data_IF_341872957571
#
_entry.id   IF_341872957571
#
_cell.length_a   1.000
_cell.length_b   1.000
_cell.length_c   1.000
_cell.angle_alpha   90.00
_cell.angle_beta   90.00
_cell.angle_gamma   90.00
#
_symmetry.space_group_name_H-M   'P 1'
#
loop_
_entity.id
_entity.type
_entity.pdbx_description
1 polymer ?
#
# COMPACT_ATOMS: atom_id res chain seq x y z
N UNK A 1 20.10 -36.89 -22.63
CA UNK A 1 19.93 -35.40 -22.54
C UNK A 1 19.26 -35.39 -21.43
N UNK A 2 19.54 -34.87 -20.79
CA UNK A 2 18.62 -34.66 -19.09
C UNK A 2 18.52 -33.17 -19.13
N UNK A 3 17.93 -32.29 -19.61
CA UNK A 3 17.75 -30.62 -18.99
C UNK A 3 17.67 -30.61 -18.11
N UNK A 4 18.98 -30.20 -17.13
CA UNK A 4 18.54 -29.70 -15.66
C UNK A 4 18.13 -28.03 -15.85
N UNK A 5 16.65 -28.42 -15.46
CA UNK A 5 15.78 -27.32 -15.04
C UNK A 5 16.30 -26.59 -13.70
N UNK A 6 17.39 -25.36 -13.98
CA UNK A 6 17.44 -24.41 -12.38
C UNK A 6 15.67 -24.02 -12.02
N UNK A 7 15.02 -24.52 -11.36
CA UNK A 7 13.85 -23.83 -10.98
C UNK A 7 14.79 -22.86 -9.90
N UNK A 8 14.34 -21.63 -10.18
CA UNK A 8 14.69 -20.94 -9.34
C UNK A 8 13.51 -20.29 -8.24
N UNK A 9 13.89 -20.99 -7.08
CA UNK A 9 13.24 -20.51 -5.83
C UNK A 9 13.34 -19.25 -5.89
N UNK A 10 12.55 -18.22 -5.87
CA UNK A 10 11.97 -16.87 -5.82
C UNK A 10 12.02 -17.06 -4.27
N UNK A 11 13.52 -16.07 -3.81
CA UNK A 11 13.06 -15.75 -2.59
C UNK A 11 11.89 -15.17 -1.93
N UNK A 12 10.67 -15.64 -0.83
CA UNK A 12 9.75 -15.23 -0.48
C UNK A 12 10.15 -13.76 0.22
N UNK A 13 9.59 -12.58 -0.50
CA UNK A 13 9.99 -11.16 -0.10
C UNK A 13 9.45 -10.99 1.34
N UNK A 14 9.72 -10.22 1.98
CA UNK A 14 8.89 -9.80 3.59
C UNK A 14 7.53 -9.47 2.76
N UNK A 15 6.86 -10.29 3.88
CA UNK A 15 4.83 -10.07 3.96
C UNK A 15 4.54 -8.64 4.05
N UNK A 16 3.74 -8.13 3.27
CA UNK A 16 3.20 -6.72 3.12
C UNK A 16 2.02 -6.71 3.59
N UNK A 17 1.64 -5.93 4.32
CA UNK A 17 -0.10 -6.01 4.70
C UNK A 17 -0.05 -4.32 4.83
N UNK A 18 -1.36 -4.13 4.16
CA UNK A 18 -1.67 -2.50 4.05
C UNK A 18 -2.03 -2.00 5.47
N UNK A 19 -1.61 -0.86 5.30
CA UNK A 19 -1.86 0.17 6.80
C UNK A 19 -2.63 1.10 6.99
N UNK A 20 -3.53 1.12 5.65
CA UNK A 20 -4.81 2.20 5.08
C UNK A 20 -6.27 1.77 5.76
N UNK A 21 -6.92 2.73 7.15
CA UNK A 21 -8.06 2.40 7.93
C UNK A 21 -7.86 0.99 8.26
N UNK A 22 -9.07 -0.01 7.68
CA UNK A 22 -9.76 -0.70 7.95
C UNK A 22 -9.32 -2.38 6.95
N UNK A 23 -8.30 -1.93 6.22
CA UNK A 23 -8.03 -2.39 4.81
C UNK A 23 -7.33 -3.56 5.05
N UNK A 24 -7.57 -4.47 4.73
CA UNK A 24 -6.93 -6.17 5.02
C UNK A 24 -6.06 -7.25 3.76
N UNK A 25 -5.86 -5.91 2.79
CA UNK A 25 -5.40 -6.59 1.46
C UNK A 25 -3.47 -7.08 2.27
N UNK A 26 -3.21 -8.21 2.09
CA UNK A 26 -2.07 -8.64 2.55
C UNK A 26 -1.61 -10.05 1.48
N UNK A 27 -0.05 -9.59 1.57
CA UNK A 27 0.64 -10.23 0.34
C UNK A 27 0.57 -12.31 0.63
N UNK A 28 0.45 -12.04 1.99
CA UNK A 28 0.09 -13.78 2.03
C UNK A 28 -0.72 -14.53 1.12
N UNK A 29 -2.21 -13.92 1.23
CA UNK A 29 -3.26 -14.35 0.42
C UNK A 29 -3.13 -13.88 -1.41
N UNK A 30 -2.27 -13.75 -1.92
CA UNK A 30 -2.04 -12.94 -3.42
C UNK A 30 -3.14 -13.85 -4.00
N UNK A 31 -3.38 -15.12 -3.90
CA UNK A 31 -3.87 -16.19 -4.75
C UNK A 31 -5.56 -15.90 -4.77
N UNK A 32 -5.89 -15.03 -3.91
CA UNK A 32 -7.80 -15.08 -3.59
C UNK A 32 -7.59 -13.95 -4.76
N UNK A 33 -9.21 -14.09 -4.93
CA UNK A 33 -9.62 -13.15 -5.91
C UNK A 33 -9.54 -11.77 -6.06
N UNK A 34 -9.92 -11.41 -5.01
CA UNK A 34 -9.70 -9.80 -3.99
C UNK A 34 -8.23 -9.33 -4.05
N UNK A 35 -7.52 -10.07 -4.82
CA UNK A 35 -6.20 -9.75 -4.29
C UNK A 35 -5.61 -9.54 -5.71
N UNK A 36 -5.97 -9.98 -6.75
CA UNK A 36 -6.07 -9.37 -8.04
C UNK A 36 -5.81 -8.35 -8.53
N UNK A 37 -4.86 -8.11 -9.06
CA UNK A 37 -4.29 -6.64 -9.10
C UNK A 37 -3.90 -5.76 -8.36
N UNK A 38 -3.60 -6.16 -7.02
CA UNK A 38 -3.18 -5.53 -5.84
C UNK A 38 -1.57 -5.68 -5.98
N UNK A 39 -1.43 -4.41 -5.44
CA UNK A 39 0.20 -4.33 -5.34
C UNK A 39 0.57 -3.14 -4.32
N UNK A 40 1.85 -3.31 -3.66
CA UNK A 40 1.81 -2.62 -2.19
C UNK A 40 2.75 -1.54 -3.15
N UNK A 41 2.78 -0.19 -2.36
CA UNK A 41 3.68 0.68 -2.20
C UNK A 41 4.16 0.87 -1.04
N UNK A 42 5.13 0.78 -0.63
CA UNK A 42 6.36 1.72 0.12
C UNK A 42 5.55 2.76 0.82
N UNK A 43 5.56 3.12 1.98
CA UNK A 43 4.97 4.01 2.76
C UNK A 43 6.18 5.76 2.55
N UNK A 44 6.20 6.51 2.39
CA UNK A 44 7.34 7.83 2.60
C UNK A 44 7.67 7.48 3.85
N UNK A 45 9.16 7.53 3.82
CA UNK A 45 10.11 7.78 4.89
C UNK A 45 10.16 9.05 5.88
N UNK A 46 9.81 8.99 6.90
CA UNK A 46 9.45 10.35 7.92
C UNK A 46 11.16 11.13 7.57
N UNK A 47 11.95 10.35 7.85
CA UNK A 47 13.14 10.72 7.60
C UNK A 47 13.87 11.60 6.03
N UNK A 48 12.52 11.08 5.16
CA UNK A 48 13.38 11.42 3.76
C UNK A 48 12.27 12.32 2.93
N UNK A 49 10.78 12.05 3.50
CA UNK A 49 9.61 12.79 2.71
C UNK A 49 8.65 13.46 4.26
N UNK A 50 9.17 13.63 4.83
CA UNK A 50 8.60 13.80 6.00
C UNK A 50 6.75 14.60 5.75
N UNK A 51 6.74 15.91 5.15
CA UNK A 51 5.24 16.14 4.87
C UNK A 51 4.45 15.12 4.19
N UNK A 52 4.94 14.59 3.34
CA UNK A 52 4.30 13.09 2.59
C UNK A 52 3.97 12.30 3.37
N UNK A 53 4.83 12.25 4.13
CA UNK A 53 4.47 10.76 5.14
C UNK A 53 3.40 10.71 6.45
N UNK A 54 3.77 12.48 6.57
CA UNK A 54 2.48 12.63 7.44
C UNK A 54 1.51 12.81 6.66
N UNK A 55 0.83 13.14 5.48
CA UNK A 55 -0.29 13.53 4.85
C UNK A 55 -0.71 12.08 4.27
N UNK A 56 -0.12 10.90 4.02
CA UNK A 56 -0.25 9.67 4.05
C UNK A 56 -0.78 8.98 5.37
N UNK A 57 -0.32 9.67 6.70
CA UNK A 57 -0.50 9.03 7.58
C UNK A 57 -2.21 9.74 8.28
N UNK A 58 -2.01 10.40 7.75
CA UNK A 58 -3.23 11.06 8.66
C UNK A 58 -4.09 10.40 7.62
N UNK A 59 -4.14 10.27 5.97
CA UNK A 59 -5.03 9.58 5.15
C UNK A 59 -5.75 8.36 5.47
N UNK A 60 -4.44 7.87 6.28
CA UNK A 60 -5.14 6.05 7.19
C UNK A 60 -5.86 6.06 7.89
N UNK A 61 -6.14 7.30 8.30
CA UNK A 61 -6.86 7.60 9.94
C UNK A 61 -7.01 6.34 10.70
N UNK A 62 -5.76 6.10 11.13
CA UNK A 62 -6.33 5.14 12.49
C UNK A 62 -5.01 5.47 13.39
N UNK A 63 -5.81 4.95 14.68
CA UNK A 63 -5.39 5.31 16.16
C UNK A 63 -3.59 5.35 16.55
N UNK A 64 -3.42 6.06 16.59
CA UNK A 64 -1.48 6.41 17.11
C UNK A 64 -0.82 5.86 15.59
N UNK A 65 -1.00 6.13 14.64
CA UNK A 65 -0.61 6.13 13.58
C UNK A 65 -0.16 7.23 12.60
N UNK A 66 1.17 8.04 13.35
CA UNK A 66 1.51 8.76 12.20
C UNK A 66 2.70 8.82 11.54
N UNK A 67 3.78 9.87 11.41
CA UNK A 67 4.81 10.01 10.15
C UNK A 67 5.60 9.12 11.14
N UNK A 68 5.88 9.62 12.66
CA UNK A 68 6.93 8.80 13.06
C UNK A 68 7.07 7.27 13.83
N UNK A 69 5.76 7.10 13.91
CA UNK A 69 5.43 5.24 13.64
C UNK A 69 5.34 4.50 12.65
N UNK A 70 5.77 4.95 11.44
CA UNK A 70 6.20 4.66 10.44
C UNK A 70 7.91 3.91 9.99
N UNK A 71 7.75 2.68 9.06
CA UNK A 71 8.58 1.70 9.52
C UNK A 71 8.99 1.56 8.16
N UNK A 72 10.22 1.08 7.72
CA UNK A 72 10.79 0.30 6.31
C UNK A 72 9.54 -0.32 5.87
N UNK A 73 8.93 -1.14 6.50
CA UNK A 73 8.21 -2.31 6.01
C UNK A 73 6.83 -1.86 6.15
N UNK A 74 6.61 -0.63 5.98
CA UNK A 74 5.04 -0.24 6.22
C UNK A 74 4.65 -0.55 4.53
N UNK A 75 3.45 -0.42 4.44
CA UNK A 75 2.86 -0.56 2.98
C UNK A 75 1.69 0.01 3.06
N UNK A 76 0.85 0.89 2.12
CA UNK A 76 -0.24 0.89 1.53
C UNK A 76 -0.53 -0.09 -0.04
N UNK A 77 -1.70 -0.45 -0.07
CA UNK A 77 -2.03 -0.74 -1.13
C UNK A 77 -2.49 -0.03 -2.06
N UNK A 78 -2.57 -0.49 -3.13
CA UNK A 78 -2.42 0.56 -4.66
C UNK A 78 -4.22 1.10 -4.64
N UNK A 79 -5.29 0.25 -4.40
CA UNK A 79 -6.42 0.59 -3.64
C UNK A 79 -6.61 2.15 -3.23
N UNK A 80 -6.00 2.36 -2.68
CA UNK A 80 -6.30 3.61 -2.22
C UNK A 80 -5.99 4.92 -2.43
N UNK A 81 -5.62 4.60 -3.60
CA UNK A 81 -5.04 5.79 -4.71
C UNK A 81 -6.51 6.00 -5.45
N UNK A 82 -6.22 7.03 -6.58
CA UNK A 82 -7.01 7.48 -7.82
C UNK A 82 -7.30 6.44 -8.80
N UNK A 83 -7.82 5.49 -9.00
CA UNK A 83 -8.03 4.76 -10.38
C UNK A 83 -8.04 3.55 -9.73
N UNK A 84 -6.50 3.11 -8.46
CA UNK A 84 -6.25 2.00 -7.78
C UNK A 84 -4.58 2.06 -8.50
N UNK A 85 -4.24 2.77 -9.10
CA UNK A 85 -2.78 2.97 -9.29
C UNK A 85 -1.74 3.19 -8.36
N UNK A 86 -2.01 3.72 -7.48
CA UNK A 86 -1.03 4.05 -6.98
C UNK A 86 -0.63 6.08 -7.03
N UNK A 87 0.23 5.89 -6.33
CA UNK A 87 0.37 7.99 -6.02
C UNK A 87 0.46 8.53 -7.53
N UNK A 88 0.03 9.29 -8.40
CA UNK A 88 0.45 10.10 -9.58
C UNK A 88 1.10 10.91 -8.94
N UNK A 89 1.29 12.01 -10.16
CA UNK A 89 1.66 13.58 -10.32
C UNK A 89 0.55 14.43 -9.84
N UNK A 90 -0.33 14.14 -10.12
CA UNK A 90 -1.78 15.02 -10.13
C UNK A 90 -2.97 14.70 -8.53
N UNK A 91 -2.53 13.13 -8.01
CA UNK A 91 -3.09 12.75 -7.01
C UNK A 91 -2.15 11.78 -6.53
N UNK A 92 -1.08 12.32 -5.68
CA UNK A 92 0.33 11.84 -4.53
C UNK A 92 -0.43 11.35 -3.71
N UNK A 93 -1.53 11.58 -3.17
CA UNK A 93 -1.76 11.18 -1.62
C UNK A 93 -2.66 10.04 -1.62
N UNK A 94 -3.31 9.34 -0.81
CA UNK A 94 -4.26 8.00 -0.74
C UNK A 94 -5.50 9.01 -0.66
N UNK A 95 -6.61 8.19 -0.91
CA UNK A 95 -7.66 8.65 -0.81
C UNK A 95 -8.11 8.62 0.99
N UNK A 96 -8.27 9.83 1.65
CA UNK A 96 -8.64 9.46 3.15
C UNK A 96 -10.07 8.27 2.98
N UNK A 97 -9.50 7.11 4.45
CA UNK A 97 -10.36 6.52 5.34
C UNK A 97 -11.47 6.55 5.42
N UNK A 98 -11.81 7.90 5.78
CA UNK A 98 -12.86 9.08 6.31
C UNK A 98 -13.68 9.31 4.92
N UNK A 99 -13.18 9.31 3.78
CA UNK A 99 -13.89 10.00 2.80
C UNK A 99 -15.13 9.21 2.37
N UNK A 100 -16.55 9.81 2.24
CA UNK A 100 -17.74 8.74 2.32
C UNK A 100 -17.46 8.51 0.53
N UNK A 101 -18.43 7.32 0.32
CA UNK A 101 -18.31 6.84 -0.83
C UNK A 101 -18.63 7.90 -2.05
N UNK A 102 -19.47 9.00 -2.10
CA UNK A 102 -19.61 9.88 -2.97
C UNK A 102 -18.25 11.44 -3.22
N UNK A 103 -17.09 11.23 -2.14
CA UNK A 103 -15.78 11.80 -2.43
C UNK A 103 -14.71 11.21 -3.13
N UNK A 104 -15.01 9.87 -3.18
CA UNK A 104 -13.81 8.99 -3.51
C UNK A 104 -14.30 8.92 -5.15
N UNK A 105 -15.35 8.84 -5.44
CA UNK A 105 -16.01 8.63 -7.03
C UNK A 105 -15.52 9.91 -8.04
N UNK A 106 -15.58 11.29 -7.05
CA UNK A 106 -15.35 12.37 -8.28
C UNK A 106 -13.83 12.70 -7.84
N UNK A 107 -12.86 12.20 -7.47
CA UNK A 107 -11.53 12.44 -7.55
C UNK A 107 -10.68 10.76 -8.35
#
# INVERSE_FOLDING_TARGET
>A
MEENKLVFVKKKGATKHCCHGTCNSDSRYADRPEMKDVFFIRFPQNHREPEKCARWALACSRQNFTAESIKKDTYICCRHFVGGKGPTHDHPDPIPATATKYEACNL
#
